data_IF_768973356598
#
_entry.id   IF_768973356598
#
_cell.length_a   1.000
_cell.length_b   1.000
_cell.length_c   1.000
_cell.angle_alpha   90.00
_cell.angle_beta   90.00
_cell.angle_gamma   90.00
#
_symmetry.space_group_name_H-M   'P 1'
#
loop_
_entity.id
_entity.type
_entity.pdbx_description
1 polymer ?
#
# COMPACT_ATOMS: atom_id res chain seq x y z
N UNK A 1 -21.42 2.12 -14.18
CA UNK A 1 -22.28 1.42 -15.45
C UNK A 1 -21.81 1.56 -16.93
N UNK A 2 -20.97 2.69 -17.23
CA UNK A 2 -19.89 2.89 -18.56
C UNK A 2 -19.09 2.03 -18.50
N UNK A 3 -18.64 1.17 -17.45
CA UNK A 3 -17.40 0.29 -17.50
C UNK A 3 -17.62 -1.19 -18.17
N UNK A 4 -18.37 -1.67 -17.63
CA UNK A 4 -19.05 -3.15 -17.92
C UNK A 4 -19.67 -3.04 -19.25
N UNK A 5 -19.07 -2.96 -20.78
CA UNK A 5 -19.30 -3.02 -22.08
C UNK A 5 -18.97 -4.05 -22.87
N UNK A 6 -19.30 -5.00 -23.23
CA UNK A 6 -19.28 -5.93 -24.68
C UNK A 6 -19.13 -5.32 -25.94
N UNK A 7 -17.86 -5.23 -26.08
CA UNK A 7 -17.75 -5.00 -27.55
C UNK A 7 -18.38 -5.37 -28.46
N UNK A 8 -17.98 -6.53 -28.55
CA UNK A 8 -17.83 -7.83 -29.59
C UNK A 8 -19.99 -7.20 -29.40
N UNK A 9 -20.42 -7.38 -28.69
CA UNK A 9 -21.54 -7.22 -27.98
C UNK A 9 -22.08 -5.95 -28.75
N UNK A 10 -21.98 -4.91 -28.91
CA UNK A 10 -21.99 -3.71 -29.05
C UNK A 10 -22.12 -3.23 -30.41
N UNK A 11 -20.60 -4.17 -31.22
CA UNK A 11 -20.36 -3.98 -32.55
C UNK A 11 -21.46 -4.78 -33.60
N UNK A 12 -21.84 -5.54 -32.74
CA UNK A 12 -22.83 -6.83 -33.75
C UNK A 12 -24.05 -6.21 -33.28
N UNK A 13 -24.55 -5.17 -32.72
CA UNK A 13 -25.98 -4.62 -32.44
C UNK A 13 -26.11 -3.45 -33.62
N UNK A 14 -24.74 -2.44 -33.15
CA UNK A 14 -24.81 -1.03 -33.95
C UNK A 14 -24.55 -1.99 -35.66
N UNK A 15 -24.19 -3.02 -35.74
CA UNK A 15 -24.16 -3.73 -37.45
C UNK A 15 -25.58 -3.99 -38.03
N UNK A 16 -25.93 -3.09 -39.24
CA UNK A 16 -27.27 -3.58 -39.74
C UNK A 16 -27.58 -4.97 -39.87
N UNK A 17 -28.54 -5.18 -40.06
CA UNK A 17 -29.15 -7.48 -39.70
C UNK A 17 -28.79 -7.60 -41.15
N UNK A 18 -28.74 -7.17 -41.89
CA UNK A 18 -28.42 -7.57 -43.89
C UNK A 18 -27.28 -7.79 -44.04
N UNK A 19 -26.28 -7.18 -42.99
CA UNK A 19 -24.55 -7.16 -42.81
C UNK A 19 -24.13 -8.23 -41.89
N UNK A 20 -24.82 -8.65 -40.69
CA UNK A 20 -24.74 -9.28 -39.91
C UNK A 20 -24.07 -10.77 -40.64
N UNK A 21 -23.28 -11.06 -41.46
CA UNK A 21 -23.05 -11.94 -41.81
C UNK A 21 -21.45 -12.48 -41.37
N UNK A 22 -21.57 -13.98 -40.90
CA UNK A 22 -20.28 -14.51 -40.02
C UNK A 22 -18.84 -13.70 -40.62
N UNK A 23 -18.65 -14.03 -41.80
CA UNK A 23 -17.28 -13.38 -42.33
C UNK A 23 -17.43 -11.61 -42.23
N UNK A 24 -18.35 -10.86 -42.14
CA UNK A 24 -18.24 -9.42 -41.91
C UNK A 24 -18.23 -9.49 -40.86
N UNK A 25 -18.69 -9.93 -39.76
CA UNK A 25 -18.74 -10.31 -38.57
C UNK A 25 -17.08 -9.96 -37.71
N UNK A 26 -16.89 -11.30 -38.32
CA UNK A 26 -15.23 -11.50 -38.06
C UNK A 26 -14.17 -10.42 -38.56
N UNK A 27 -14.51 -9.81 -39.86
CA UNK A 27 -13.68 -8.46 -40.05
C UNK A 27 -13.56 -7.77 -39.25
N UNK A 28 -15.04 -7.48 -38.70
CA UNK A 28 -15.28 -6.17 -37.58
C UNK A 28 -14.60 -6.12 -36.22
N UNK A 29 -14.69 -8.01 -35.71
CA UNK A 29 -13.49 -8.29 -34.72
C UNK A 29 -12.03 -8.21 -34.94
N UNK A 30 -11.68 -8.47 -35.78
CA UNK A 30 -10.53 -8.12 -36.16
C UNK A 30 -10.24 -6.50 -36.30
N UNK A 31 -10.59 -5.49 -36.57
CA UNK A 31 -10.86 -4.32 -36.45
C UNK A 31 -10.97 -3.46 -35.50
N UNK A 32 -11.93 -4.20 -34.29
CA UNK A 32 -12.23 -3.37 -33.07
C UNK A 32 -11.80 -4.31 -31.86
N UNK A 33 -10.22 -5.45 -32.19
CA UNK A 33 -9.15 -5.70 -31.24
C UNK A 33 -8.85 -4.97 -30.04
N UNK A 34 -8.37 -4.02 -30.63
CA UNK A 34 -7.84 -2.95 -29.86
C UNK A 34 -8.61 -2.47 -28.71
N UNK A 35 -9.67 -2.16 -29.36
CA UNK A 35 -10.72 -1.18 -28.15
C UNK A 35 -10.83 -1.96 -26.93
N UNK A 36 -10.84 -3.62 -27.07
CA UNK A 36 -10.87 -4.59 -26.13
C UNK A 36 -10.16 -4.64 -25.11
N UNK A 37 -8.48 -4.75 -25.63
CA UNK A 37 -7.68 -4.17 -24.82
C UNK A 37 -7.28 -3.18 -24.19
N UNK A 38 -7.52 -1.92 -25.03
CA UNK A 38 -7.82 -0.79 -24.09
C UNK A 38 -9.16 -0.51 -23.08
N UNK A 39 -10.14 -1.43 -23.28
CA UNK A 39 -11.02 -1.84 -22.15
C UNK A 39 -10.60 -2.44 -21.01
N UNK A 40 -10.19 -3.19 -21.20
CA UNK A 40 -9.32 -4.10 -20.26
C UNK A 40 -8.45 -3.86 -19.24
N UNK A 41 -7.53 -2.74 -19.74
CA UNK A 41 -6.40 -2.01 -19.21
C UNK A 41 -7.13 -1.00 -18.31
N UNK A 42 -8.65 -0.19 -18.91
CA UNK A 42 -9.16 0.58 -18.25
C UNK A 42 -9.77 0.27 -16.75
N UNK A 43 -10.41 -1.08 -17.14
CA UNK A 43 -10.62 -1.80 -16.10
C UNK A 43 -9.75 -2.16 -15.13
N UNK A 44 -8.68 -2.82 -15.47
CA UNK A 44 -7.77 -2.76 -14.45
C UNK A 44 -7.35 -1.62 -13.96
N UNK A 45 -7.00 -0.56 -13.90
CA UNK A 45 -6.90 0.81 -13.69
C UNK A 45 -7.77 1.00 -12.81
N UNK A 46 -9.24 1.01 -13.36
CA UNK A 46 -9.91 0.92 -12.45
C UNK A 46 -10.14 0.92 -11.24
N UNK A 47 -10.04 -0.45 -11.15
CA UNK A 47 -9.96 -1.59 -10.14
C UNK A 47 -8.84 -1.12 -9.21
N UNK A 48 -7.78 -1.13 -9.83
CA UNK A 48 -6.48 -0.52 -8.59
C UNK A 48 -6.84 0.46 -7.75
N UNK A 49 -7.49 1.57 -8.90
CA UNK A 49 -7.79 3.27 -8.19
C UNK A 49 -8.81 2.61 -7.16
N UNK A 50 -9.87 1.80 -7.34
CA UNK A 50 -10.92 1.81 -6.73
C UNK A 50 -10.32 1.33 -4.92
N UNK A 51 -9.41 -0.04 -5.50
CA UNK A 51 -8.59 -0.61 -4.06
C UNK A 51 -7.89 0.52 -3.20
N UNK A 52 -7.45 1.43 -3.88
CA UNK A 52 -6.70 2.64 -3.42
C UNK A 52 -7.42 3.25 -2.89
N UNK A 53 -8.51 3.86 -3.44
CA UNK A 53 -9.62 4.73 -2.64
C UNK A 53 -10.28 4.26 -1.27
N UNK A 54 -10.78 2.81 -1.23
CA UNK A 54 -11.32 2.05 -0.19
C UNK A 54 -10.57 2.11 0.92
N UNK A 55 -8.81 2.06 0.95
CA UNK A 55 -7.77 1.28 1.56
C UNK A 55 -7.20 3.04 2.15
N UNK A 56 -7.14 3.09 3.72
CA UNK A 56 -6.63 4.28 4.42
C UNK A 56 -5.38 4.10 5.02
N UNK A 57 -5.01 5.22 5.90
CA UNK A 57 -4.22 4.98 7.19
C UNK A 57 -4.39 4.64 8.10
N UNK A 58 -5.25 4.06 8.45
CA UNK A 58 -5.78 3.25 9.43
C UNK A 58 -5.24 1.96 9.60
N UNK A 59 -4.93 1.39 11.06
CA UNK A 59 -4.42 0.32 11.56
C UNK A 59 -5.16 -1.27 10.69
N UNK A 60 -6.61 -1.10 10.27
CA UNK A 60 -6.79 -1.98 10.26
C UNK A 60 -6.49 -2.37 8.08
N UNK A 61 -6.82 -1.29 7.95
CA UNK A 61 -6.66 -0.89 6.43
C UNK A 61 -5.23 -0.81 5.89
N UNK A 62 -4.10 -0.36 6.15
CA UNK A 62 -2.88 0.21 6.08
C UNK A 62 -2.12 -1.73 6.26
N UNK A 63 -2.67 -2.75 7.46
CA UNK A 63 -2.68 -3.78 7.60
C UNK A 63 -2.62 -4.71 6.65
N UNK A 64 -3.86 -4.73 5.98
CA UNK A 64 -4.46 -5.60 5.25
C UNK A 64 -3.91 -5.50 3.70
N UNK A 65 -3.53 -3.59 3.06
CA UNK A 65 -2.86 -3.25 1.94
C UNK A 65 -1.38 -4.22 1.76
N UNK A 66 -0.77 -4.12 3.24
CA UNK A 66 0.57 -4.60 3.70
C UNK A 66 0.80 -6.01 3.34
N UNK A 67 -0.33 -6.53 3.58
CA UNK A 67 -0.39 -8.29 3.96
C UNK A 67 -0.23 -8.59 2.28
N UNK A 68 -1.88 -8.07 1.60
CA UNK A 68 -2.07 -8.27 0.51
C UNK A 68 -1.36 -8.15 -0.94
N UNK A 69 0.30 -6.96 -0.40
CA UNK A 69 0.77 -7.24 -1.73
C UNK A 69 2.60 -7.49 -1.29
N UNK A 70 2.72 -7.98 0.51
CA UNK A 70 3.70 -8.51 0.46
C UNK A 70 3.65 -9.83 0.92
N UNK A 71 2.65 -10.22 1.90
CA UNK A 71 2.59 -11.57 2.63
C UNK A 71 1.07 -12.02 2.30
N UNK A 72 0.83 -12.58 1.28
CA UNK A 72 -0.61 -13.34 0.89
C UNK A 72 -1.05 -13.94 1.30
N UNK A 73 -0.02 -14.70 1.85
CA UNK A 73 -0.31 -16.05 1.79
C UNK A 73 -0.19 -16.02 3.51
N UNK A 74 0.57 -15.91 4.37
CA UNK A 74 0.96 -16.24 6.41
C UNK A 74 0.16 -14.71 6.46
N UNK A 75 0.08 -13.87 5.86
CA UNK A 75 -0.48 -12.23 6.55
C UNK A 75 -0.32 -11.97 7.81
N UNK A 76 1.17 -11.41 7.66
CA UNK A 76 1.93 -11.80 9.29
C UNK A 76 2.32 -10.52 9.30
N UNK A 77 2.23 -9.16 8.75
CA UNK A 77 2.76 -8.29 8.71
C UNK A 77 1.72 -7.69 10.07
N UNK A 78 2.50 -7.23 10.81
CA UNK A 78 1.51 -6.35 12.22
C UNK A 78 2.21 -4.49 12.19
N UNK A 79 0.98 -3.98 12.32
CA UNK A 79 1.30 -2.64 12.93
C UNK A 79 1.21 -2.68 14.17
N UNK A 80 2.04 -2.04 15.00
CA UNK A 80 2.08 -1.51 16.61
C UNK A 80 2.43 -0.32 16.24
N UNK A 81 2.18 0.06 17.84
CA UNK A 81 1.97 2.11 18.21
C UNK A 81 3.48 2.13 18.01
N UNK A 82 3.55 2.83 17.84
CA UNK A 82 4.97 4.07 17.97
C UNK A 82 5.67 4.04 19.36
N UNK A 83 6.63 5.08 19.64
CA UNK A 83 7.24 5.44 20.73
C UNK A 83 6.82 4.42 22.06
N UNK A 84 8.06 3.79 22.39
CA UNK A 84 7.78 3.02 24.06
C UNK A 84 8.70 3.72 25.35
N UNK A 85 9.60 4.65 24.95
CA UNK A 85 11.10 4.77 25.51
C UNK A 85 10.96 6.27 26.21
N UNK A 86 11.02 6.76 27.52
CA UNK A 86 11.01 7.83 27.32
C UNK A 86 12.32 8.65 27.61
N UNK A 87 12.95 9.55 27.34
CA UNK A 87 14.54 9.78 27.20
C UNK A 87 14.79 9.92 28.69
N UNK A 88 16.39 9.95 28.66
CA UNK A 88 16.60 9.45 30.31
C UNK A 88 17.55 10.82 29.93
N UNK A 89 17.47 11.89 30.84
CA UNK A 89 18.47 13.39 31.13
C UNK A 89 19.61 12.73 31.75
N UNK A 90 20.85 13.14 31.38
CA UNK A 90 22.25 12.95 31.79
C UNK A 90 22.36 14.59 32.24
N UNK A 91 22.62 15.16 33.75
CA UNK A 91 23.16 16.30 34.26
C UNK A 91 24.50 16.75 33.78
N UNK A 92 24.79 17.82 33.48
CA UNK A 92 25.74 18.65 33.46
C UNK A 92 26.73 19.27 34.63
N UNK A 93 27.91 18.97 34.97
CA UNK A 93 28.80 19.15 36.23
C UNK A 93 27.89 20.21 36.98
N UNK A 94 28.21 21.87 36.48
CA UNK A 94 27.41 22.71 36.71
C UNK A 94 25.77 22.75 36.82
N UNK A 95 24.96 21.78 36.80
CA UNK A 95 23.42 21.58 37.49
C UNK A 95 23.89 21.13 38.82
N UNK A 96 24.34 20.85 39.10
CA UNK A 96 24.86 19.99 40.73
C UNK A 96 24.12 18.91 40.50
N UNK A 97 23.62 18.22 39.98
CA UNK A 97 22.54 17.08 39.94
C UNK A 97 22.96 16.06 39.84
N UNK A 98 23.79 15.17 40.76
CA UNK A 98 24.27 14.31 41.41
C UNK A 98 22.96 12.95 40.93
N UNK A 99 23.10 12.29 39.39
CA UNK A 99 22.17 11.20 39.83
C UNK A 99 22.63 9.73 38.73
N UNK A 100 22.70 8.36 40.07
CA UNK A 100 22.77 7.39 39.57
C UNK A 100 22.83 6.32 38.50
N UNK A 101 23.17 6.49 37.44
CA UNK A 101 22.92 5.95 35.85
C UNK A 101 22.55 4.43 36.01
N UNK A 102 22.91 3.94 36.81
CA UNK A 102 22.94 1.95 36.60
C UNK A 102 22.78 1.18 35.31
N UNK A 103 22.78 0.45 34.72
CA UNK A 103 22.29 0.17 33.58
C UNK A 103 21.66 0.78 32.32
N UNK A 104 21.79 1.40 31.55
CA UNK A 104 21.75 2.36 30.49
C UNK A 104 21.35 1.93 29.21
N UNK A 105 20.80 1.44 28.31
CA UNK A 105 20.87 0.89 27.55
C UNK A 105 20.63 2.40 26.15
N UNK A 106 20.90 2.37 25.10
CA UNK A 106 21.13 3.48 24.57
C UNK A 106 20.16 2.94 23.12
N UNK A 107 19.70 3.78 22.45
CA UNK A 107 18.65 3.57 21.58
C UNK A 107 18.84 5.01 20.84
N UNK A 108 18.11 4.29 19.29
CA UNK A 108 17.94 5.04 18.43
C UNK A 108 17.36 6.38 18.41
N UNK A 109 17.22 7.49 18.26
CA UNK A 109 16.98 8.73 17.97
C UNK A 109 14.56 8.47 18.03
N UNK A 110 14.66 7.86 16.87
CA UNK A 110 13.28 7.42 16.45
C UNK A 110 12.66 6.51 17.57
N UNK A 111 13.46 6.05 18.56
CA UNK A 111 12.45 5.51 19.71
C UNK A 111 12.24 5.67 20.73
N UNK A 112 12.45 7.34 20.95
CA UNK A 112 12.27 7.45 21.75
C UNK A 112 10.73 8.76 21.53
N UNK A 113 9.96 8.95 23.01
CA UNK A 113 8.49 9.41 22.64
C UNK A 113 8.46 10.84 21.76
N UNK A 114 9.54 11.88 22.32
CA UNK A 114 9.31 13.63 21.77
C UNK A 114 9.91 13.34 20.66
N UNK A 115 10.78 12.50 20.23
CA UNK A 115 11.68 12.72 18.38
C UNK A 115 10.59 11.30 17.49
N UNK A 116 10.60 10.49 18.33
CA UNK A 116 10.30 9.20 17.26
C UNK A 116 8.96 8.70 16.87
N UNK A 117 8.70 7.39 15.88
CA UNK A 117 7.80 7.47 15.12
C UNK A 117 6.95 7.22 15.78
N UNK A 118 5.13 7.54 15.17
CA UNK A 118 4.03 7.56 15.39
C UNK A 118 3.58 5.99 15.40
N UNK A 119 4.10 5.20 14.58
CA UNK A 119 3.86 3.83 14.52
C UNK A 119 4.79 3.10 13.95
N UNK A 120 4.92 1.72 14.12
CA UNK A 120 6.04 0.83 13.62
C UNK A 120 4.97 -0.25 12.85
N UNK A 121 5.64 -0.76 11.85
CA UNK A 121 5.88 -1.49 10.11
C UNK A 121 6.50 -2.99 11.15
N UNK A 122 5.66 -3.95 11.93
CA UNK A 122 6.34 -5.06 11.93
C UNK A 122 6.29 -5.83 11.02
N UNK A 123 7.44 -6.92 10.06
CA UNK A 123 7.99 -7.28 9.21
C UNK A 123 8.36 -8.46 9.97
N UNK A 124 7.62 -9.92 9.19
CA UNK A 124 8.20 -11.14 9.30
C UNK A 124 9.38 -11.95 8.91
N UNK A 125 10.59 -11.80 9.56
CA UNK A 125 11.86 -12.47 9.40
C UNK A 125 11.62 -13.70 8.41
N UNK A 126 12.36 -13.30 7.73
CA UNK A 126 12.51 -14.04 6.22
C UNK A 126 11.28 -13.79 4.71
N UNK A 127 10.71 -12.98 5.26
CA UNK A 127 9.84 -11.93 4.19
C UNK A 127 10.47 -11.87 3.06
N UNK A 128 10.90 -12.25 1.60
CA UNK A 128 11.07 -11.35 0.78
C UNK A 128 10.39 -9.96 0.25
N UNK A 129 11.01 -8.66 0.19
CA UNK A 129 10.04 -8.01 -0.28
C UNK A 129 10.92 -6.97 -0.42
N UNK A 130 10.82 -5.22 -1.51
CA UNK A 130 10.98 -4.79 -2.00
C UNK A 130 11.11 -3.74 -0.73
N UNK A 131 12.38 -2.82 -0.08
CA UNK A 131 11.93 -2.26 1.11
C UNK A 131 11.75 -0.83 0.36
N UNK A 132 12.02 -0.38 -0.63
CA UNK A 132 11.65 0.62 -1.68
C UNK A 132 9.81 0.89 -1.98
N UNK A 133 9.85 -0.37 -2.20
CA UNK A 133 8.56 -0.34 -2.95
C UNK A 133 7.06 -0.61 -1.53
N UNK A 134 7.32 -1.39 -0.59
CA UNK A 134 6.70 -0.71 0.79
C UNK A 134 6.78 0.39 1.48
N UNK A 135 7.92 1.15 1.58
CA UNK A 135 8.12 2.22 1.80
C UNK A 135 6.89 3.22 0.88
N UNK A 136 7.31 3.43 -0.41
CA UNK A 136 6.28 3.93 -1.45
C UNK A 136 5.19 3.56 -0.95
N UNK A 137 4.51 2.58 -0.70
CA UNK A 137 3.13 1.96 -0.64
C UNK A 137 2.30 2.43 1.18
N UNK A 138 3.79 2.64 2.26
CA UNK A 138 3.36 3.23 3.31
C UNK A 138 3.47 4.39 2.99
N UNK A 139 3.84 5.27 2.16
CA UNK A 139 3.94 6.63 2.09
C UNK A 139 2.42 7.44 1.61
N UNK A 140 2.02 6.20 0.53
CA UNK A 140 0.91 6.32 -0.39
C UNK A 140 -0.47 6.55 0.62
N UNK A 141 -0.37 5.63 2.14
CA UNK A 141 -1.46 5.59 2.54
C UNK A 141 -1.77 6.23 3.82
N UNK A 142 -0.59 6.58 4.72
CA UNK A 142 -0.40 7.44 5.76
C UNK A 142 -0.74 9.08 5.53
N UNK A 143 -1.25 9.00 6.89
CA UNK A 143 -1.45 10.63 6.86
C UNK A 143 -0.27 11.02 6.71
N UNK A 144 0.16 12.31 6.09
CA UNK A 144 0.97 12.97 5.49
C UNK A 144 1.92 13.50 7.10
N UNK A 145 1.42 13.81 7.96
CA UNK A 145 1.87 14.07 9.34
C UNK A 145 2.64 13.12 10.46
N UNK A 146 2.03 12.24 9.81
CA UNK A 146 3.04 10.76 10.76
C UNK A 146 4.06 10.14 10.46
N UNK A 147 4.91 10.36 11.35
CA UNK A 147 6.16 9.65 11.07
C UNK A 147 6.02 7.77 11.19
N UNK A 148 6.79 7.03 10.36
CA UNK A 148 6.83 5.41 10.72
C UNK A 148 8.53 5.01 10.92
N UNK A 149 8.39 3.64 11.50
CA UNK A 149 9.30 2.85 11.10
C UNK A 149 9.01 1.45 10.58
N UNK A 150 10.12 1.01 9.87
CA UNK A 150 10.07 -0.90 9.28
C UNK A 150 10.78 -1.61 10.28
N UNK A 151 10.39 -2.55 10.92
CA UNK A 151 11.40 -3.30 11.94
C UNK A 151 10.98 -4.43 11.26
N UNK A 152 12.38 -5.46 11.75
CA UNK A 152 11.81 -7.07 10.94
C UNK A 152 11.64 -7.58 12.33
N UNK A 153 10.60 -8.59 12.32
CA UNK A 153 10.61 -9.51 14.15
C UNK A 153 10.75 -10.65 13.66
#
# INVERSE_FOLDING_TARGET
MWYNVDINKLVTLLTPTFLRKEKHLAWLRALHYPLRGLLDRFNFNRNENLYNLQHNGQVCYLRKVLNDRFDVSQRRIQIADGNRYQRQYIYTDGEQKPKYLGVMHLRDDADYADTGVDFIVLVPTGLSYNGYEMRAVIYFYKLASKRYKIQVI
#
